data_IF_861497106761
#
_entry.id   IF_861497106761
#
_cell.length_a   1.000
_cell.length_b   1.000
_cell.length_c   1.000
_cell.angle_alpha   90.00
_cell.angle_beta   90.00
_cell.angle_gamma   90.00
#
_symmetry.space_group_name_H-M   'P 1'
#
loop_
_entity.id
_entity.type
_entity.pdbx_description
1 polymer ?
#
# COMPACT_ATOMS: atom_id res chain seq x y z
N UNK A 1 8.94 10.70 27.92
CA UNK A 1 9.23 9.72 26.90
C UNK A 1 8.41 8.35 27.43
N UNK A 2 7.66 7.98 26.98
CA UNK A 2 6.94 6.53 27.30
C UNK A 2 7.86 5.26 27.29
N UNK A 3 7.95 4.61 27.94
CA UNK A 3 8.21 3.11 28.31
C UNK A 3 8.09 2.43 27.10
N UNK A 4 6.86 2.22 26.47
CA UNK A 4 6.48 1.63 25.07
C UNK A 4 7.60 2.10 24.24
N UNK A 5 7.45 3.68 24.30
CA UNK A 5 8.20 3.83 22.74
C UNK A 5 9.80 3.60 22.66
N UNK A 6 10.36 3.74 23.82
CA UNK A 6 11.64 2.72 23.88
C UNK A 6 11.63 1.46 23.72
N UNK A 7 10.66 0.48 24.50
CA UNK A 7 10.56 -0.76 23.67
C UNK A 7 10.44 -0.85 22.53
N UNK A 8 9.50 -0.45 21.83
CA UNK A 8 9.04 -0.66 20.31
C UNK A 8 10.63 -0.03 19.72
N UNK A 9 11.02 0.86 19.99
CA UNK A 9 11.95 1.39 19.31
C UNK A 9 13.59 0.61 19.44
N UNK A 10 13.98 -0.36 20.72
CA UNK A 10 15.06 -0.72 21.24
C UNK A 10 14.72 -2.07 20.55
N UNK A 11 13.20 -2.66 20.62
CA UNK A 11 13.34 -4.20 19.58
C UNK A 11 13.49 -3.98 18.24
N UNK A 12 12.93 -2.72 17.49
CA UNK A 12 13.15 -2.74 15.99
C UNK A 12 14.87 -2.43 15.78
N UNK A 13 15.48 -1.63 16.67
CA UNK A 13 16.76 -2.08 16.32
C UNK A 13 17.53 -3.45 16.52
N UNK A 14 16.99 -3.69 17.58
CA UNK A 14 17.67 -5.37 17.67
C UNK A 14 17.17 -6.31 16.17
N UNK A 15 16.13 -6.14 16.06
CA UNK A 15 15.41 -6.74 15.06
C UNK A 15 16.43 -6.89 13.62
N UNK A 16 16.31 -5.51 13.33
CA UNK A 16 17.07 -4.55 12.17
C UNK A 16 18.43 -4.94 12.17
N UNK A 17 19.10 -5.09 13.31
CA UNK A 17 20.73 -5.43 13.55
C UNK A 17 20.72 -7.01 13.24
N UNK A 18 19.47 -7.68 13.71
CA UNK A 18 19.93 -8.88 13.66
C UNK A 18 19.56 -9.21 11.74
N UNK A 19 18.54 -8.73 11.49
CA UNK A 19 18.45 -8.55 9.91
C UNK A 19 20.04 -8.38 9.61
N UNK A 20 20.18 -7.50 9.53
CA UNK A 20 21.75 -6.89 8.63
C UNK A 20 22.63 -8.06 9.07
N UNK A 21 23.07 -8.57 10.22
CA UNK A 21 23.81 -9.54 10.48
C UNK A 21 23.41 -11.26 9.38
N UNK A 22 22.26 -11.23 9.54
CA UNK A 22 22.33 -12.45 8.63
C UNK A 22 22.46 -12.46 7.48
N UNK A 23 21.92 -10.93 6.62
CA UNK A 23 22.48 -10.67 5.35
C UNK A 23 24.53 -10.54 4.90
N UNK A 24 24.82 -10.06 6.06
CA UNK A 24 26.25 -9.77 5.77
C UNK A 24 27.05 -11.31 6.06
N UNK A 25 26.18 -12.26 6.85
CA UNK A 25 27.24 -13.59 7.41
C UNK A 25 26.33 -14.55 6.27
N UNK A 26 25.35 -14.68 5.67
CA UNK A 26 24.72 -15.52 4.98
C UNK A 26 24.41 -15.48 3.54
N UNK A 27 25.09 -14.02 2.81
CA UNK A 27 24.85 -13.66 1.89
C UNK A 27 26.10 -13.59 1.04
N UNK A 28 26.39 -13.71 -0.32
CA UNK A 28 27.59 -13.23 -1.12
C UNK A 28 27.22 -11.84 -1.18
N UNK A 29 28.31 -11.06 -2.19
CA UNK A 29 28.38 -9.58 -2.21
C UNK A 29 27.57 -9.21 -3.66
N UNK A 30 27.11 -10.16 -4.49
CA UNK A 30 26.42 -10.68 -5.58
C UNK A 30 24.66 -10.17 -4.94
N UNK A 31 24.19 -10.84 -4.09
CA UNK A 31 22.95 -11.16 -3.32
C UNK A 31 22.94 -9.56 -2.12
N UNK A 32 24.00 -9.30 -1.55
CA UNK A 32 23.86 -8.22 -1.11
C UNK A 32 23.42 -6.68 -1.61
N UNK A 33 23.96 -6.74 -2.79
CA UNK A 33 24.11 -5.95 -4.17
C UNK A 33 22.60 -5.96 -4.68
N UNK A 34 21.76 -7.23 -4.99
CA UNK A 34 20.33 -7.25 -5.56
C UNK A 34 19.18 -6.80 -4.30
N UNK A 35 19.96 -7.14 -3.02
CA UNK A 35 19.50 -6.67 -1.52
C UNK A 35 19.14 -5.24 -1.41
N UNK A 36 20.14 -4.58 -1.96
CA UNK A 36 20.24 -3.24 -1.73
C UNK A 36 19.55 -2.35 -2.67
N UNK A 37 19.88 -3.07 -3.93
CA UNK A 37 18.95 -2.48 -5.06
C UNK A 37 17.37 -2.72 -5.02
N UNK A 38 17.48 -4.00 -4.58
CA UNK A 38 15.91 -4.00 -4.05
C UNK A 38 14.86 -2.71 -3.34
N UNK A 39 16.12 -3.07 -2.07
CA UNK A 39 15.28 -1.48 -1.21
C UNK A 39 15.67 -0.28 -1.63
N UNK A 40 16.26 -0.08 -2.45
CA UNK A 40 16.79 1.26 -3.30
C UNK A 40 15.42 1.29 -4.54
N UNK A 41 15.66 0.80 -5.24
CA UNK A 41 14.93 0.61 -6.20
C UNK A 41 13.48 0.84 -6.00
N UNK A 42 13.03 -0.13 -5.16
CA UNK A 42 11.72 -0.41 -4.34
C UNK A 42 10.94 0.78 -3.61
N UNK A 43 12.00 1.32 -2.86
CA UNK A 43 11.39 2.55 -2.12
C UNK A 43 10.85 3.92 -3.60
N UNK A 44 12.57 4.41 -4.32
CA UNK A 44 12.33 5.08 -5.37
C UNK A 44 11.08 4.97 -6.10
N UNK A 45 10.63 3.67 -7.08
CA UNK A 45 9.57 3.77 -7.57
C UNK A 45 8.02 4.06 -6.97
N UNK A 46 8.62 2.91 -5.48
CA UNK A 46 7.15 3.27 -4.42
C UNK A 46 6.87 5.44 -4.49
N UNK A 47 7.79 5.88 -3.91
CA UNK A 47 7.73 7.00 -3.61
C UNK A 47 7.04 7.89 -4.78
N UNK A 48 8.41 8.01 -6.35
CA UNK A 48 8.22 8.44 -7.09
C UNK A 48 7.00 8.33 -7.79
N UNK A 49 6.42 7.12 -8.12
CA UNK A 49 5.24 6.85 -9.06
C UNK A 49 4.23 6.26 -8.58
N UNK A 50 4.27 5.62 -7.32
CA UNK A 50 2.55 5.29 -6.09
C UNK A 50 2.72 6.88 -5.72
N UNK A 51 3.21 7.36 -5.00
CA UNK A 51 2.98 8.16 -4.27
C UNK A 51 3.03 10.15 -4.93
N UNK A 52 3.43 10.04 -6.11
CA UNK A 52 3.18 11.09 -6.90
C UNK A 52 2.17 10.98 -8.07
N UNK A 53 1.47 9.47 -8.24
CA UNK A 53 0.53 9.27 -9.09
C UNK A 53 -0.77 9.96 -7.57
N UNK A 54 -0.78 9.18 -6.78
CA UNK A 54 -1.45 9.08 -5.65
C UNK A 54 -1.76 11.10 -5.44
N UNK A 55 -0.70 11.83 -5.09
CA UNK A 55 -0.89 13.18 -4.52
C UNK A 55 -1.42 13.68 -5.89
N UNK A 56 -0.95 13.43 -7.49
CA UNK A 56 -1.10 14.45 -8.22
C UNK A 56 -2.65 14.10 -8.37
N UNK A 57 -3.60 12.75 -8.55
CA UNK A 57 -4.81 12.29 -8.74
C UNK A 57 -5.78 13.11 -7.21
N UNK A 58 -5.36 13.36 -6.20
CA UNK A 58 -5.01 14.22 -4.92
C UNK A 58 -5.75 15.24 -5.29
N UNK A 59 -4.91 16.20 -5.66
CA UNK A 59 -4.56 17.48 -6.21
C UNK A 59 -5.93 17.62 -7.23
N UNK A 60 -5.80 17.01 -8.33
CA UNK A 60 -6.63 16.97 -9.09
C UNK A 60 -8.07 17.22 -8.90
N UNK A 61 -8.40 15.36 -7.98
CA UNK A 61 -9.68 15.37 -6.81
C UNK A 61 -10.43 16.39 -6.27
N UNK A 62 -9.58 17.67 -5.83
CA UNK A 62 -9.93 19.11 -5.12
C UNK A 62 -10.17 20.09 -5.86
N UNK A 63 -10.44 19.41 -7.56
CA UNK A 63 -10.86 20.02 -8.44
C UNK A 63 -12.35 20.37 -8.92
N UNK A 64 -12.67 19.08 -8.50
CA UNK A 64 -14.17 18.34 -8.90
C UNK A 64 -14.76 18.46 -7.41
N UNK A 65 -14.10 17.32 -6.42
CA UNK A 65 -15.12 17.19 -5.32
C UNK A 65 -14.92 18.62 -4.10
N UNK A 66 -16.21 18.61 -3.56
CA UNK A 66 -16.37 19.78 -2.50
C UNK A 66 -15.06 19.43 -1.26
N UNK A 67 -14.71 20.73 -0.80
CA UNK A 67 -13.76 20.42 0.39
C UNK A 67 -14.15 19.29 1.70
N UNK A 68 -15.60 19.01 2.17
CA UNK A 68 -15.31 18.32 2.99
C UNK A 68 -15.16 16.51 2.30
N UNK A 69 -14.84 16.40 1.02
CA UNK A 69 -14.48 15.34 0.38
C UNK A 69 -13.16 14.81 0.11
N UNK A 70 -12.37 15.91 0.44
CA UNK A 70 -10.90 15.36 0.36
C UNK A 70 -10.15 14.97 0.98
N UNK A 71 -10.53 14.98 2.23
CA UNK A 71 -9.47 13.62 3.27
C UNK A 71 -9.85 12.25 2.82
N UNK A 72 -11.80 12.27 3.11
CA UNK A 72 -11.54 10.91 2.84
C UNK A 72 -11.67 9.68 1.44
N UNK A 73 -11.62 10.91 0.28
CA UNK A 73 -11.44 10.63 -1.50
C UNK A 73 -9.66 10.31 -1.37
N UNK A 74 -8.60 10.76 -0.60
CA UNK A 74 -7.47 11.05 -0.36
C UNK A 74 -7.07 9.56 0.61
N UNK A 75 -8.08 9.47 1.45
CA UNK A 75 -7.80 8.13 2.28
C UNK A 75 -7.94 6.89 1.50
N UNK A 76 -9.13 7.04 0.82
CA UNK A 76 -9.59 5.99 0.35
C UNK A 76 -8.78 5.76 -0.91
N UNK A 77 -7.97 6.67 -1.82
CA UNK A 77 -7.42 6.52 -3.19
C UNK A 77 -6.00 5.44 -2.25
N UNK A 78 -5.22 6.01 -1.09
CA UNK A 78 -3.65 5.57 -0.93
C UNK A 78 -4.52 4.21 0.04
N UNK A 79 -5.47 3.92 0.65
CA UNK A 79 -5.64 2.35 0.75
C UNK A 79 -6.02 1.52 -0.20
N UNK A 80 -6.99 1.66 -0.98
CA UNK A 80 -7.19 1.30 -2.40
C UNK A 80 -6.14 1.16 -3.40
N UNK A 81 -5.60 2.38 -3.74
CA UNK A 81 -4.76 2.24 -4.37
C UNK A 81 -3.38 1.38 -3.96
N UNK A 82 -3.03 1.49 -2.83
CA UNK A 82 -2.04 0.31 -2.44
C UNK A 82 -2.66 -1.42 -2.87
N UNK A 83 -3.53 -1.46 -2.01
CA UNK A 83 -4.04 -2.90 -2.72
C UNK A 83 -4.20 -3.23 -4.10
N UNK A 84 -4.55 -2.58 -4.27
CA UNK A 84 -4.44 -2.51 -6.08
C UNK A 84 -3.07 -2.96 -6.93
N UNK A 85 -2.46 -2.17 -6.86
CA UNK A 85 -0.77 -2.50 -6.96
C UNK A 85 -0.44 -3.66 -6.67
N UNK A 86 -0.55 -4.45 -5.67
CA UNK A 86 -0.79 -5.69 -5.06
C UNK A 86 -1.54 -6.34 -5.24
N UNK A 87 -2.57 -6.30 -5.47
CA UNK A 87 -3.81 -7.25 -6.35
C UNK A 87 -3.41 -7.33 -8.01
N UNK A 88 -2.36 -6.92 -8.43
CA UNK A 88 -2.16 -6.75 -9.99
C UNK A 88 -1.79 -7.97 -10.95
N UNK A 89 -0.65 -8.97 -9.49
CA UNK A 89 0.04 -10.33 -9.60
C UNK A 89 -1.07 -11.56 -9.49
N UNK A 90 -2.43 -11.28 -8.86
CA UNK A 90 -3.37 -12.10 -8.60
C UNK A 90 -4.10 -12.11 -9.64
N UNK A 91 -4.62 -10.74 -9.47
CA UNK A 91 -5.70 -10.53 -11.43
C UNK A 91 -5.53 -10.66 -12.22
N UNK A 92 -4.01 -10.31 -12.49
CA UNK A 92 -2.87 -10.71 -14.15
C UNK A 92 -3.07 -12.15 -14.26
N UNK A 93 -3.79 -13.08 -13.11
CA UNK A 93 -3.21 -14.28 -12.90
C UNK A 93 -1.59 -14.63 -13.13
N UNK A 94 -0.44 -13.80 -13.03
CA UNK A 94 1.09 -13.67 -13.48
C UNK A 94 1.46 -15.27 -12.88
N UNK A 95 2.30 -16.17 -12.79
CA UNK A 95 2.15 -17.56 -12.36
C UNK A 95 1.86 -18.77 -12.17
N UNK A 96 -0.15 -18.10 -12.89
CA UNK A 96 -0.65 -19.51 -13.31
C UNK A 96 0.16 -20.81 -13.69
N UNK A 97 -0.04 -22.06 -13.30
CA UNK A 97 0.45 -23.33 -13.82
C UNK A 97 -0.62 -24.15 -13.54
N UNK A 98 -0.75 -24.75 -14.88
CA UNK A 98 -1.49 -25.89 -15.24
C UNK A 98 -1.39 -27.12 -14.45
N UNK A 99 -0.07 -27.58 -13.99
CA UNK A 99 -0.04 -28.50 -13.63
C UNK A 99 -0.58 -28.31 -12.25
N UNK A 100 -0.56 -27.14 -11.38
CA UNK A 100 -1.25 -26.73 -10.30
C UNK A 100 -2.57 -25.93 -9.87
N UNK A 101 -3.14 -26.43 -10.12
CA UNK A 101 -4.48 -25.94 -10.18
C UNK A 101 -4.99 -24.96 -8.87
N UNK A 102 -4.68 -25.33 -7.25
CA UNK A 102 -4.20 -23.86 -6.47
C UNK A 102 -4.08 -22.87 -6.27
N UNK A 103 -3.24 -22.54 -7.26
CA UNK A 103 -2.34 -21.67 -7.52
C UNK A 103 -3.42 -20.71 -8.36
N UNK A 104 -3.39 -19.76 -7.28
CA UNK A 104 -4.40 -18.69 -8.49
C UNK A 104 -5.82 -18.80 -8.37
N UNK A 105 -6.88 -19.88 -7.38
CA UNK A 105 -7.66 -20.64 -7.63
C UNK A 105 -9.15 -19.59 -6.98
N UNK A 106 -8.36 -18.44 -6.74
CA UNK A 106 -9.85 -17.75 -6.04
C UNK A 106 -10.49 -16.44 -7.20
N UNK A 107 -11.44 -15.78 -6.44
CA UNK A 107 -12.37 -15.06 -7.60
C UNK A 107 -11.44 -13.96 -7.38
N UNK A 108 -10.18 -13.33 -7.44
CA UNK A 108 -9.16 -12.25 -7.12
C UNK A 108 -9.76 -11.16 -7.82
N UNK A 109 -10.60 -11.20 -9.05
CA UNK A 109 -10.82 -9.36 -10.02
C UNK A 109 -12.38 -9.79 -9.18
N UNK A 110 -13.13 -10.64 -8.74
CA UNK A 110 -14.04 -10.20 -7.85
C UNK A 110 -14.17 -9.66 -7.02
N UNK A 111 -12.79 -10.22 -6.04
CA UNK A 111 -12.92 -9.91 -4.70
C UNK A 111 -12.49 -8.15 -4.63
N UNK A 112 -11.52 -7.80 -5.86
CA UNK A 112 -11.25 -6.68 -6.08
C UNK A 112 -12.40 -5.94 -6.20
N UNK A 113 -13.21 -6.30 -7.23
CA UNK A 113 -14.17 -5.05 -7.90
C UNK A 113 -15.06 -4.92 -6.52
N UNK A 114 -15.57 -6.06 -5.18
CA UNK A 114 -16.17 -5.79 -4.32
C UNK A 114 -15.55 -5.18 -3.06
N UNK A 115 -14.31 -4.98 -2.93
CA UNK A 115 -13.30 -4.00 -2.23
C UNK A 115 -13.27 -2.97 -2.61
N UNK A 116 -13.27 -2.97 -3.80
CA UNK A 116 -13.27 -0.74 -4.68
C UNK A 116 -14.26 -0.81 -4.55
N UNK A 117 -15.82 -1.60 -4.70
CA UNK A 117 -16.85 -0.50 -4.54
C UNK A 117 -16.70 -0.51 -2.73
N UNK A 118 -16.99 -1.63 -2.15
CA UNK A 118 -16.65 -1.36 -0.51
C UNK A 118 -15.93 0.07 -0.32
N UNK A 119 -14.54 0.25 -0.78
CA UNK A 119 -14.09 1.47 -0.64
C UNK A 119 -15.03 2.83 -1.20
N UNK A 120 -15.54 3.16 -2.38
CA UNK A 120 -16.23 3.82 -2.67
C UNK A 120 -17.51 4.24 -1.98
N UNK A 121 -18.40 3.30 -1.28
CA UNK A 121 -19.14 3.42 -0.20
C UNK A 121 -18.64 4.10 1.04
N UNK A 122 -17.74 3.79 1.26
CA UNK A 122 -16.49 3.99 2.31
C UNK A 122 -16.45 5.30 2.52
N UNK A 123 -16.05 6.35 1.42
CA UNK A 123 -15.94 7.40 1.40
C UNK A 123 -16.80 8.22 0.97
N UNK A 124 -18.19 7.61 0.43
CA UNK A 124 -18.90 8.41 0.12
C UNK A 124 -20.07 8.49 1.18
N UNK A 125 -20.03 7.85 1.91
CA UNK A 125 -20.59 7.66 3.63
C UNK A 125 -19.77 8.95 4.45
N UNK A 126 -18.30 8.85 4.20
CA UNK A 126 -17.32 9.77 5.28
C UNK A 126 -17.40 10.97 4.89
N UNK A 127 -17.46 11.35 3.35
CA UNK A 127 -17.98 12.26 2.57
C UNK A 127 -19.16 13.42 3.02
N UNK A 128 -20.42 12.69 2.72
CA UNK A 128 -21.70 12.82 3.41
C UNK A 128 -21.78 13.54 4.44
N UNK A 129 -21.13 12.71 5.28
CA UNK A 129 -21.31 12.88 7.03
C UNK A 129 -20.52 13.93 7.47
N UNK A 130 -19.48 14.44 6.74
CA UNK A 130 -18.84 15.56 6.69
C UNK A 130 -19.19 16.79 6.22
N UNK A 131 -20.06 16.86 5.32
CA UNK A 131 -20.65 17.56 4.48
C UNK A 131 -21.80 18.30 5.19
N UNK A 132 -22.39 17.01 6.56
CA UNK A 132 -23.64 17.70 6.78
C UNK A 132 -22.98 18.49 7.94
N UNK A 133 -21.93 17.83 8.83
CA UNK A 133 -21.37 18.30 9.70
C UNK A 133 -20.56 19.82 9.44
N UNK A 134 -20.63 20.31 8.32
CA UNK A 134 -20.20 21.85 7.65
C UNK A 134 -21.50 23.16 8.07
N UNK A 135 -22.52 21.81 7.32
CA UNK A 135 -23.68 22.98 7.02
C UNK A 135 -23.99 22.84 8.66
N UNK A 136 -24.12 22.20 9.62
CA UNK A 136 -24.70 22.66 11.12
C UNK A 136 -23.65 23.85 12.26
#
# INVERSE_FOLDING_TARGET
MSAVRWAVGGLGVLVGAYGAWLALTRQDLLQLAEVALWLAAGVAVHDVLVAGVVIGASILGRRVLPRPWHAPATFGLVVWGGVSVMAVPVVGRFGARADNPTLLDRPYLATWLALTLLTLAAVAVAGLVRSRRTEA
#
